data_IF_386900274815
#
_entry.id   IF_386900274815
#
_cell.length_a   1.000
_cell.length_b   1.000
_cell.length_c   1.000
_cell.angle_alpha   90.00
_cell.angle_beta   90.00
_cell.angle_gamma   90.00
#
_symmetry.space_group_name_H-M   'P 1'
#
loop_
_entity.id
_entity.type
_entity.pdbx_description
1 polymer ?
#
# COMPACT_ATOMS: atom_id res chain seq x y z
N UNK A 1 12.44 14.26 9.08
CA UNK A 1 12.11 13.24 7.81
C UNK A 1 10.80 13.49 7.71
N UNK A 2 10.15 13.24 6.15
CA UNK A 2 8.91 13.73 5.75
C UNK A 2 8.04 12.13 5.49
N UNK A 3 7.27 12.34 6.11
CA UNK A 3 6.25 10.75 6.35
C UNK A 3 4.63 11.12 6.05
N UNK A 4 4.11 10.10 5.42
CA UNK A 4 2.70 9.79 5.37
C UNK A 4 2.00 10.31 6.32
N UNK A 5 1.45 11.78 6.81
CA UNK A 5 0.87 11.47 8.18
C UNK A 5 -0.77 11.64 8.31
N UNK A 6 -1.23 11.23 7.21
CA UNK A 6 -2.95 11.30 6.60
C UNK A 6 -3.62 10.07 6.82
N UNK A 7 -4.65 9.85 7.04
CA UNK A 7 -5.57 8.72 7.33
C UNK A 7 -5.01 7.30 6.84
N UNK A 8 -4.23 6.31 7.30
CA UNK A 8 -3.59 5.35 7.00
C UNK A 8 -4.76 3.97 6.87
N UNK A 9 -5.49 4.13 7.69
CA UNK A 9 -6.73 3.25 7.28
C UNK A 9 -7.27 3.29 5.72
N UNK A 10 -6.91 4.33 4.90
CA UNK A 10 -7.97 4.61 3.78
C UNK A 10 -7.08 4.12 2.58
N UNK A 11 -5.63 3.55 3.41
CA UNK A 11 -4.52 3.33 2.58
C UNK A 11 -4.80 1.57 2.08
N UNK A 12 -4.86 0.65 3.50
CA UNK A 12 -5.27 -0.33 3.55
C UNK A 12 -6.64 -0.53 3.05
N UNK A 13 -7.74 -0.05 3.04
CA UNK A 13 -8.90 -0.25 2.56
C UNK A 13 -8.67 -0.09 0.54
N UNK A 14 -7.75 1.62 0.29
CA UNK A 14 -7.61 1.34 -0.84
C UNK A 14 -6.85 0.31 -1.79
N UNK A 15 -6.05 -0.84 -0.78
CA UNK A 15 -5.05 -1.67 -1.35
C UNK A 15 -6.07 -2.77 -1.48
N UNK A 16 -6.65 -2.57 -0.48
CA UNK A 16 -7.44 -3.89 -0.19
C UNK A 16 -6.67 -5.04 0.24
N UNK A 17 -5.83 -4.54 1.29
CA UNK A 17 -4.94 -5.34 2.64
C UNK A 17 -5.18 -4.83 3.17
N UNK A 18 -4.87 -6.06 4.70
CA UNK A 18 -4.82 -4.99 6.07
C UNK A 18 -3.17 -4.79 5.73
N UNK A 19 -2.83 -3.68 5.92
CA UNK A 19 -1.11 -3.11 6.30
C UNK A 19 -0.72 -3.01 7.62
N UNK A 20 -1.63 -3.47 8.81
CA UNK A 20 -1.12 -3.28 10.22
C UNK A 20 -0.89 -1.73 11.02
N UNK A 21 -1.06 -0.90 9.87
CA UNK A 21 -0.40 0.48 9.87
C UNK A 21 -0.94 1.09 11.19
N UNK A 22 -1.61 0.28 11.91
CA UNK A 22 -2.19 1.12 13.43
C UNK A 22 -1.84 0.35 14.30
N UNK A 23 -1.22 -0.65 14.60
CA UNK A 23 -0.61 -1.59 15.55
C UNK A 23 -1.71 -2.27 16.15
N UNK A 24 -2.12 -2.53 17.45
CA UNK A 24 -2.88 -3.35 17.98
C UNK A 24 -4.58 -3.01 17.61
N UNK A 25 -4.90 -1.81 17.07
CA UNK A 25 -5.90 -1.21 16.69
C UNK A 25 -6.17 -2.42 15.26
N UNK A 26 -5.25 -2.42 14.37
CA UNK A 26 -6.07 -3.40 13.37
C UNK A 26 -5.96 -4.43 13.00
N UNK A 27 -6.09 -5.26 14.80
CA UNK A 27 -6.33 -6.89 15.01
C UNK A 27 -7.71 -6.77 15.64
N UNK A 28 -8.04 -5.69 16.25
CA UNK A 28 -9.77 -5.33 16.41
C UNK A 28 -10.81 -5.21 15.89
N UNK A 29 -12.20 -5.69 15.74
CA UNK A 29 -13.37 -5.31 15.35
C UNK A 29 -13.43 -4.24 14.68
N UNK A 30 -12.47 -3.02 15.68
CA UNK A 30 -12.84 -1.87 15.72
C UNK A 30 -11.64 -1.01 13.74
N UNK A 31 -11.18 -1.83 13.37
CA UNK A 31 -10.12 -2.07 12.27
C UNK A 31 -11.47 -1.40 11.27
N UNK A 32 -11.29 -0.45 10.32
CA UNK A 32 -11.69 0.18 9.45
C UNK A 32 -11.78 -0.75 7.79
N UNK A 33 -10.91 -1.73 7.96
CA UNK A 33 -10.34 -2.66 6.86
C UNK A 33 -11.96 -3.79 6.66
N UNK A 34 -12.04 -4.56 8.38
CA UNK A 34 -13.06 -5.30 8.39
C UNK A 34 -14.04 -4.96 8.36
N UNK A 35 -14.49 -3.46 9.21
CA UNK A 35 -15.77 -2.86 8.93
C UNK A 35 -16.26 -2.34 7.40
N UNK A 36 -15.31 -2.33 6.41
CA UNK A 36 -15.59 -1.77 5.39
C UNK A 36 -14.71 -1.75 4.39
N UNK A 37 -14.37 -3.19 3.60
CA UNK A 37 -13.26 -3.50 3.11
C UNK A 37 -13.24 -3.10 1.99
N UNK A 38 -14.23 -2.09 0.96
CA UNK A 38 -13.89 -1.74 0.00
C UNK A 38 -13.27 -0.54 -0.10
N UNK A 39 -13.24 0.08 -1.07
CA UNK A 39 -11.96 1.00 -1.71
C UNK A 39 -12.74 2.50 -1.32
N UNK A 40 -12.11 3.36 -0.64
CA UNK A 40 -12.50 4.49 -0.22
C UNK A 40 -13.44 5.58 -0.99
N UNK A 41 -14.12 6.72 -1.16
CA UNK A 41 -14.80 7.17 -1.90
C UNK A 41 -16.03 6.51 -3.23
N UNK A 42 -16.66 7.08 -3.81
CA UNK A 42 -17.69 7.04 -4.70
C UNK A 42 -17.04 5.80 -5.40
N UNK A 43 -18.07 4.54 -5.94
CA UNK A 43 -17.77 3.40 -6.75
C UNK A 43 -18.27 4.06 -8.02
N UNK A 44 -17.19 3.80 -8.79
CA UNK A 44 -17.08 3.91 -10.31
C UNK A 44 -18.95 2.90 -11.00
N UNK A 45 -19.68 3.20 -11.59
CA UNK A 45 -20.62 2.53 -12.26
C UNK A 45 -20.19 1.68 -12.79
N UNK A 46 -18.94 1.62 -13.83
CA UNK A 46 -18.61 0.16 -14.10
C UNK A 46 -17.29 0.18 -13.96
N UNK A 47 -17.18 -1.08 -13.36
CA UNK A 47 -15.58 -1.82 -12.70
C UNK A 47 -14.93 -1.84 -14.00
N UNK A 48 -13.74 -1.14 -14.32
CA UNK A 48 -12.53 -1.05 -15.06
C UNK A 48 -11.56 -2.29 -14.85
N UNK A 49 -10.99 -3.03 -15.94
CA UNK A 49 -10.10 -3.84 -16.13
C UNK A 49 -8.32 -3.28 -15.85
N UNK A 50 -7.83 -3.49 -14.55
CA UNK A 50 -6.31 -3.05 -14.72
C UNK A 50 -5.80 -3.61 -15.18
N UNK A 51 -4.65 -2.46 -15.95
CA UNK A 51 -3.69 -3.13 -16.71
C UNK A 51 -2.73 -3.64 -15.94
N UNK A 52 -1.98 -4.32 -16.86
CA UNK A 52 -0.14 -4.86 -15.88
C UNK A 52 0.54 -3.87 -15.24
N UNK A 53 0.87 -2.90 -15.92
CA UNK A 53 1.29 -1.35 -15.20
C UNK A 53 0.63 -1.33 -14.50
N UNK A 54 -0.78 -1.44 -14.17
CA UNK A 54 -1.80 -0.88 -13.28
C UNK A 54 -1.40 -1.79 -11.91
N UNK A 55 -1.36 -2.89 -12.57
CA UNK A 55 -1.17 -3.92 -11.41
C UNK A 55 0.07 -3.86 -10.73
N UNK A 56 1.54 -3.66 -11.76
CA UNK A 56 2.52 -3.44 -10.71
C UNK A 56 2.56 -2.20 -9.94
N UNK A 57 1.91 -1.22 -10.34
CA UNK A 57 1.92 0.04 -9.85
C UNK A 57 1.38 -0.02 -8.55
N UNK A 58 0.10 -1.25 -8.54
CA UNK A 58 -0.52 -1.14 -6.57
C UNK A 58 0.56 -2.05 -5.97
N UNK A 59 1.21 -3.01 -6.66
CA UNK A 59 2.22 -3.83 -6.19
C UNK A 59 3.43 -2.84 -5.51
N UNK A 60 4.09 -1.79 -6.04
CA UNK A 60 4.76 -1.44 -5.66
C UNK A 60 4.32 -0.03 -4.57
N UNK A 61 3.16 0.48 -4.62
CA UNK A 61 2.67 1.26 -3.42
C UNK A 61 2.21 0.48 -2.27
N UNK A 62 2.13 -0.65 -2.70
CA UNK A 62 1.43 -1.68 -1.24
C UNK A 62 3.16 -1.70 -0.83
N UNK A 63 4.05 -2.28 -1.32
CA UNK A 63 5.48 -2.21 -0.34
C UNK A 63 5.70 -0.95 0.46
N UNK A 64 5.62 0.13 -0.44
CA UNK A 64 6.31 1.29 -0.04
C UNK A 64 5.19 1.98 1.16
N UNK A 65 4.02 1.99 1.51
CA UNK A 65 3.08 1.90 2.08
C UNK A 65 3.06 0.81 3.57
N UNK A 66 3.25 -0.36 3.56
CA UNK A 66 3.62 -0.89 4.74
C UNK A 66 4.98 -0.69 5.10
N UNK A 67 5.83 -0.59 4.70
CA UNK A 67 7.34 0.20 5.36
C UNK A 67 7.47 1.59 5.39
N UNK A 68 6.28 1.93 5.07
CA UNK A 68 6.08 3.76 5.54
C UNK A 68 6.64 4.50 5.08
N UNK A 69 8.17 4.03 3.87
CA UNK A 69 8.56 5.00 3.03
C UNK A 69 8.42 5.66 1.94
N UNK A 70 9.00 7.20 1.59
CA UNK A 70 8.77 7.71 0.76
C UNK A 70 9.06 7.36 -0.79
N UNK A 71 8.74 7.99 -2.16
CA UNK A 71 8.71 6.89 -3.24
C UNK A 71 10.10 7.31 -3.53
N UNK A 72 10.92 8.49 -2.90
CA UNK A 72 12.17 8.61 -3.66
C UNK A 72 13.11 8.07 -2.90
N UNK A 73 12.52 7.24 -1.55
CA UNK A 73 13.74 6.44 -0.56
C UNK A 73 13.55 4.94 -1.18
N UNK A 74 12.12 4.43 -1.51
CA UNK A 74 11.70 3.21 -2.02
C UNK A 74 12.92 2.99 -3.40
N UNK A 75 12.81 4.24 -4.25
CA UNK A 75 13.59 3.82 -5.45
C UNK A 75 14.82 3.88 -5.33
N UNK A 76 15.75 4.39 -4.47
CA UNK A 76 16.78 4.07 -3.88
C UNK A 76 17.42 3.26 -3.52
N UNK A 77 16.25 2.43 -2.14
CA UNK A 77 16.43 0.94 -2.07
C UNK A 77 16.76 -0.37 -3.01
N UNK A 78 15.40 0.10 -4.26
CA UNK A 78 15.41 -0.82 -5.03
C UNK A 78 16.63 -1.05 -6.10
N UNK A 79 17.27 0.14 -6.13
CA UNK A 79 18.38 0.45 -7.11
C UNK A 79 19.27 -0.32 -6.39
N UNK A 80 20.03 0.10 -5.66
CA UNK A 80 20.69 -0.73 -4.11
C UNK A 80 20.38 -2.01 -4.55
N UNK A 81 19.27 -2.52 -4.41
CA UNK A 81 19.01 -4.17 -4.44
C UNK A 81 19.35 -4.85 -5.89
N UNK A 82 18.94 -3.85 -6.78
CA UNK A 82 19.43 -4.43 -8.27
C UNK A 82 20.74 -4.64 -8.75
N UNK A 83 21.66 -3.81 -7.83
CA UNK A 83 22.83 -3.56 -7.59
C UNK A 83 23.71 -4.25 -6.94
N UNK A 84 22.98 -5.42 -6.23
CA UNK A 84 23.78 -6.55 -4.99
C UNK A 84 23.93 -7.49 -5.74
N UNK A 85 24.57 -8.18 -6.00
CA UNK A 85 24.39 -9.58 -6.09
C UNK A 85 23.86 -10.62 -5.43
N UNK A 86 23.05 -11.56 -6.11
CA UNK A 86 21.96 -12.58 -5.52
C UNK A 86 20.61 -12.09 -5.83
N UNK A 87 18.91 -12.54 -5.10
CA UNK A 87 17.84 -12.13 -5.87
C UNK A 87 17.54 -11.25 -5.13
N UNK A 88 17.45 -9.90 -5.94
CA UNK A 88 17.18 -8.62 -5.65
C UNK A 88 15.83 -8.40 -5.29
N UNK A 89 14.95 -9.64 -5.37
CA UNK A 89 13.58 -9.71 -4.67
C UNK A 89 12.53 -10.12 -5.71
#
# INVERSE_FOLDING_TARGET
MARYTGPVCRICRRRGDKLYLKGERCYSPKCAFERRPNPPGPRPARRRKVSDRGLQLREKQRARATYGVLERQFLRYYKEAVRRPGVSG
#
